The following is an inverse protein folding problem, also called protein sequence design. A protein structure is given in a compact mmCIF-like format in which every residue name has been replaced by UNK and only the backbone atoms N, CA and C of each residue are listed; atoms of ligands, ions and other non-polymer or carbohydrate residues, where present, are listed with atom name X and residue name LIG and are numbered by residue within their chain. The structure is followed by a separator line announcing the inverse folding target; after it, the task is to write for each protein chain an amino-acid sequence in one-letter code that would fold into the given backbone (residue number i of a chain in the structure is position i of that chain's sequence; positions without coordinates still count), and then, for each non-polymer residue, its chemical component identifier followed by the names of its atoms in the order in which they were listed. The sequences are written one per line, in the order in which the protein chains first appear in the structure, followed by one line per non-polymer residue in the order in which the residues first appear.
data_IF_360517071634
#
_entry.id   IF_360517071634
#
_cell.length_a   1.000
_cell.length_b   1.000
_cell.length_c   1.000
_cell.angle_alpha   90.00
_cell.angle_beta   90.00
_cell.angle_gamma   90.00
#
_symmetry.space_group_name_H-M   'P 1'
#
loop_
_entity.id
_entity.type
_entity.pdbx_description
1 polymer ?
#
# COMPACT_ATOMS: atom_id res chain seq x y z
N UNK A 1 -9.60 -33.65 5.40
CA UNK A 1 -8.62 -32.82 4.21
C UNK A 1 -8.81 -31.71 3.81
N UNK A 2 -8.88 -30.61 4.86
CA UNK A 2 -9.44 -29.29 4.63
C UNK A 2 -9.21 -28.38 5.76
N UNK A 3 -7.73 -28.25 5.93
CA UNK A 3 -7.00 -27.19 6.70
C UNK A 3 -6.01 -26.48 6.68
N UNK A 4 -5.15 -27.00 5.03
CA UNK A 4 -4.22 -25.92 4.28
C UNK A 4 -4.08 -24.99 4.39
N UNK A 5 -5.49 -24.45 3.99
CA UNK A 5 -5.66 -23.91 2.95
C UNK A 5 -5.94 -21.71 4.03
N UNK A 6 -6.12 -22.01 5.28
CA UNK A 6 -6.68 -21.16 5.73
C UNK A 6 -5.54 -20.07 6.73
N UNK A 7 -4.67 -21.24 6.37
CA UNK A 7 -2.80 -20.58 7.10
C UNK A 7 -2.32 -19.87 5.75
N UNK A 8 -2.58 -19.31 4.97
CA UNK A 8 -1.65 -19.10 3.65
C UNK A 8 -2.25 -17.66 3.37
N UNK A 9 -1.36 -16.74 3.46
CA UNK A 9 -1.68 -15.48 2.75
C UNK A 9 -1.15 -15.08 1.74
N UNK A 10 -1.69 -14.39 1.29
CA UNK A 10 -1.44 -13.90 -0.39
C UNK A 10 -1.61 -12.00 -0.34
N UNK A 11 -0.26 -11.64 -0.85
CA UNK A 11 -0.28 -10.67 -1.94
C UNK A 11 0.09 -10.83 -3.54
N UNK A 12 -0.65 -9.62 -3.71
CA UNK A 12 -0.18 -9.29 -5.11
C UNK A 12 0.97 -8.41 -5.16
N UNK A 13 1.59 -8.95 -6.08
CA UNK A 13 2.46 -7.30 -6.68
C UNK A 13 2.79 -7.61 -8.26
N UNK A 14 2.80 -6.41 -8.92
CA UNK A 14 2.95 -6.57 -10.10
C UNK A 14 4.31 -4.86 -10.21
N UNK A 15 5.38 -5.54 -10.86
CA UNK A 15 6.78 -4.89 -11.65
C UNK A 15 6.03 -3.28 -12.39
N UNK A 16 6.94 -2.20 -11.72
CA UNK A 16 6.76 -1.05 -11.99
C UNK A 16 8.49 -1.22 -13.01
N UNK A 17 8.64 -0.46 -13.87
CA UNK A 17 9.68 -0.45 -14.63
C UNK A 17 10.85 0.89 -15.03
N UNK A 18 11.62 0.66 -15.05
CA UNK A 18 11.99 2.25 -15.54
C UNK A 18 12.39 2.41 -17.19
N UNK A 19 12.95 3.35 -17.58
CA UNK A 19 13.02 3.98 -19.18
C UNK A 19 13.97 2.19 -19.66
N UNK A 20 15.06 1.81 -19.01
CA UNK A 20 15.97 0.89 -19.02
C UNK A 20 15.32 -0.23 -18.97
N UNK A 21 14.18 -0.91 -18.70
CA UNK A 21 13.26 -1.85 -18.31
C UNK A 21 13.69 -2.78 -16.95
N UNK A 22 14.78 -1.75 -15.87
CA UNK A 22 15.05 -2.15 -14.67
C UNK A 22 13.59 -2.15 -13.97
N UNK A 23 13.72 -2.92 -12.64
CA UNK A 23 13.12 -2.91 -11.80
C UNK A 23 12.99 -1.83 -10.96
N UNK A 24 11.87 -0.98 -11.25
CA UNK A 24 11.79 0.85 -10.37
C UNK A 24 11.35 0.90 -8.87
N UNK A 25 9.69 -0.34 -8.93
CA UNK A 25 9.23 -0.27 -7.83
C UNK A 25 8.16 -1.58 -7.99
N UNK A 26 7.12 -1.79 -7.21
CA UNK A 26 6.04 -2.99 -7.06
C UNK A 26 4.77 -1.75 -6.89
N UNK A 27 3.81 -2.12 -7.53
CA UNK A 27 2.50 -2.10 -7.27
C UNK A 27 2.02 -3.55 -6.20
N UNK A 28 1.66 -2.97 -4.87
CA UNK A 28 0.71 -3.79 -4.29
C UNK A 28 -0.77 -4.14 -4.42
N UNK A 29 -0.98 -5.26 -4.68
CA UNK A 29 -2.61 -5.49 -4.80
C UNK A 29 -3.23 -6.28 -3.79
N UNK A 30 -4.66 -6.26 -3.61
CA UNK A 30 -4.94 -7.03 -2.72
C UNK A 30 -5.62 -8.16 -3.53
N UNK A 31 -4.98 -9.48 -2.38
CA UNK A 31 -5.51 -10.96 -3.33
C UNK A 31 -6.47 -11.70 -2.07
N UNK A 32 -7.44 -12.29 -1.95
CA UNK A 32 -8.44 -12.85 -1.80
C UNK A 32 -7.89 -14.06 -1.57
N UNK A 33 -7.39 -14.74 -2.56
CA UNK A 33 -6.15 -15.90 -2.40
C UNK A 33 -6.09 -16.56 -3.93
N UNK A 34 -5.39 -17.88 -3.90
CA UNK A 34 -4.02 -17.95 -4.68
C UNK A 34 -4.83 -17.46 -6.51
N UNK A 35 -6.03 -17.72 -6.58
CA UNK A 35 -6.76 -16.85 -7.99
C UNK A 35 -6.53 -15.42 -8.29
N UNK A 36 -6.01 -14.90 -9.95
CA UNK A 36 -5.09 -13.61 -10.39
C UNK A 36 -7.03 -13.05 -10.29
N UNK A 37 -8.00 -12.97 -9.61
CA UNK A 37 -9.02 -12.30 -9.68
C UNK A 37 -9.59 -11.77 -8.09
N UNK A 38 -9.36 -10.54 -7.87
CA UNK A 38 -10.01 -9.65 -6.64
C UNK A 38 -11.37 -9.21 -6.81
N UNK A 39 -12.13 -9.40 -5.80
CA UNK A 39 -13.61 -9.22 -5.83
C UNK A 39 -13.63 -8.38 -4.37
N UNK A 40 -13.23 -6.87 -4.79
CA UNK A 40 -13.58 -5.99 -4.09
C UNK A 40 -14.45 -5.85 -3.42
N UNK A 41 -15.08 -6.06 -2.04
CA UNK A 41 -16.02 -5.46 -1.50
C UNK A 41 -16.03 -4.22 -1.16
N UNK A 42 -15.19 -4.16 -0.40
CA UNK A 42 -14.50 -2.86 0.88
C UNK A 42 -13.07 -2.88 0.69
N UNK A 43 -12.93 -1.40 0.05
CA UNK A 43 -11.94 -0.59 -0.62
C UNK A 43 -10.68 -0.09 1.02
N UNK A 44 -11.33 -0.05 2.02
CA UNK A 44 -10.62 -0.01 3.30
C UNK A 44 -10.21 -0.89 3.74
N UNK A 45 -10.90 -2.21 3.73
CA UNK A 45 -10.67 -3.65 4.59
C UNK A 45 -9.36 -3.70 3.02
N UNK A 46 -9.33 -4.19 2.25
CA UNK A 46 -8.64 -4.34 0.89
C UNK A 46 -7.18 -3.83 1.26
N UNK A 47 -7.33 -2.27 1.29
CA UNK A 47 -6.21 -1.51 1.71
C UNK A 47 -5.59 -2.15 3.10
N UNK A 48 -6.24 -2.07 3.83
CA UNK A 48 -5.92 -2.66 5.31
C UNK A 48 -5.01 -4.08 5.18
N UNK A 49 -5.24 -4.62 4.39
CA UNK A 49 -5.17 -6.68 4.36
C UNK A 49 -3.89 -6.13 3.26
N UNK A 50 -4.01 -5.46 2.72
CA UNK A 50 -2.34 -5.22 1.30
C UNK A 50 -1.58 -4.46 2.64
N UNK A 51 -1.93 -3.67 3.07
CA UNK A 51 -0.66 -3.10 4.51
C UNK A 51 0.02 -3.86 5.80
N UNK A 52 -1.43 -4.37 6.01
CA UNK A 52 -1.27 -6.25 7.57
C UNK A 52 -0.07 -7.37 6.86
N UNK A 53 -0.24 -7.66 5.15
CA UNK A 53 0.51 -8.82 4.68
C UNK A 53 2.02 -8.34 4.17
N UNK A 54 1.94 -6.75 3.36
CA UNK A 54 3.10 -6.37 3.27
C UNK A 54 4.37 -6.21 4.17
N UNK A 55 3.69 -5.54 5.57
CA UNK A 55 4.67 -4.87 6.33
C UNK A 55 4.63 -5.77 7.87
N UNK A 56 3.51 -6.16 7.97
CA UNK A 56 3.53 -6.80 9.26
C UNK A 56 4.27 -8.43 8.94
N UNK A 57 3.00 -8.88 8.09
CA UNK A 57 3.01 -10.62 8.45
C UNK A 57 4.16 -11.04 7.49
N UNK A 58 4.70 -10.61 5.89
CA UNK A 58 5.20 -10.97 4.85
C UNK A 58 6.69 -10.42 5.53
N UNK A 59 7.27 -8.28 5.64
CA UNK A 59 7.61 -8.15 6.50
C UNK A 59 8.12 -6.80 5.09
N UNK A 60 8.20 -6.10 5.05
CA UNK A 60 9.03 -5.41 3.85
C UNK A 60 9.80 -5.64 2.96
N UNK A 61 10.94 -5.95 3.69
CA UNK A 61 12.03 -6.56 2.90
C UNK A 61 11.62 -7.76 1.64
N UNK A 62 10.96 -8.75 2.48
CA UNK A 62 10.27 -9.94 1.50
C UNK A 62 9.28 -9.65 0.35
N UNK A 63 8.42 -8.29 0.86
CA UNK A 63 7.55 -7.83 -0.01
C UNK A 63 7.92 -7.10 -1.15
N UNK A 64 9.47 -5.94 -0.82
CA UNK A 64 9.06 -5.19 -1.66
C UNK A 64 11.29 -5.14 -1.92
N UNK A 65 11.86 -5.94 -1.11
CA UNK A 65 13.27 -5.73 -1.04
C UNK A 65 13.88 -4.38 -1.05
N UNK A 66 14.30 -4.13 -1.89
CA UNK A 66 15.06 -2.33 -1.73
C UNK A 66 14.24 -1.12 -2.40
N UNK A 67 12.76 -2.01 -2.92
CA UNK A 67 12.12 -1.35 -3.79
C UNK A 67 11.18 -0.72 -3.10
N UNK A 68 10.60 0.53 -3.91
CA UNK A 68 9.62 0.93 -3.23
C UNK A 68 8.14 0.74 -3.76
N UNK A 69 7.18 0.58 -2.44
CA UNK A 69 5.83 -0.05 -3.12
C UNK A 69 4.76 0.83 -3.18
N UNK A 70 3.84 1.15 -4.39
CA UNK A 70 2.96 1.79 -4.54
C UNK A 70 1.06 0.88 -4.05
N UNK A 71 0.46 1.62 -3.15
CA UNK A 71 -0.74 1.36 -2.79
C UNK A 71 -1.56 2.19 -2.64
N UNK A 72 -2.67 1.37 -3.37
CA UNK A 72 -3.84 1.75 -3.57
C UNK A 72 -4.83 2.88 -2.76
N UNK A 73 -5.26 3.80 -2.65
CA UNK A 73 -5.69 4.99 -1.38
C UNK A 73 -7.30 5.42 -2.02
N UNK A 74 -8.11 5.06 -1.41
CA UNK A 74 -9.15 5.56 -1.91
C UNK A 74 -9.51 6.47 -0.70
N UNK A 75 -11.06 7.01 -0.92
CA UNK A 75 -11.28 8.16 -0.27
C UNK A 75 -11.17 8.12 1.42
N UNK A 76 -12.01 6.88 1.88
CA UNK A 76 -12.53 6.10 3.43
C UNK A 76 -10.93 6.08 4.16
N UNK A 77 -9.92 5.55 3.44
CA UNK A 77 -8.34 5.20 3.70
C UNK A 77 -7.28 6.50 3.40
N UNK A 78 -7.89 6.96 2.44
CA UNK A 78 -7.11 8.26 2.75
C UNK A 78 -7.23 9.00 4.06
N UNK A 79 -8.37 9.36 4.87
CA UNK A 79 -8.70 9.77 6.01
C UNK A 79 -8.74 9.24 7.28
N UNK A 80 -8.05 7.90 6.66
CA UNK A 80 -7.40 7.14 8.14
C UNK A 80 -6.18 7.35 8.49
N UNK A 81 -6.43 7.14 9.97
CA UNK A 81 -4.39 7.14 10.63
C UNK A 81 -3.87 6.44 10.55
N UNK A 82 -4.57 5.18 9.79
CA UNK A 82 -3.61 3.88 9.53
C UNK A 82 -2.47 4.14 8.37
N UNK A 83 -2.55 5.01 7.75
CA UNK A 83 -1.44 5.47 6.71
C UNK A 83 -0.10 6.03 7.36
N UNK A 84 -0.29 6.40 8.75
CA UNK A 84 0.47 7.07 9.22
C UNK A 84 1.60 5.75 9.89
N UNK A 85 1.23 4.30 9.62
CA UNK A 85 1.77 3.16 10.12
C UNK A 85 2.73 2.93 8.81
N UNK A 86 2.91 3.49 7.98
CA UNK A 86 3.89 3.01 6.13
C UNK A 86 5.07 3.96 6.67
N UNK A 87 5.79 3.36 6.56
CA UNK A 87 6.77 3.66 5.79
C UNK A 87 7.04 4.89 4.90
N UNK A 88 7.09 6.13 4.83
CA UNK A 88 6.79 7.16 3.65
C UNK A 88 8.10 7.29 2.96
N UNK A 89 9.08 6.55 2.66
CA UNK A 89 10.00 6.88 2.36
C UNK A 89 9.88 5.20 1.15
N UNK A 90 9.48 4.31 1.53
CA UNK A 90 9.25 3.10 1.28
C UNK A 90 7.84 3.01 0.07
N UNK A 91 6.79 3.63 0.29
CA UNK A 91 5.37 3.56 -0.13
C UNK A 91 5.57 5.35 -1.12
N UNK A 92 4.69 4.66 -2.08
CA UNK A 92 4.07 6.12 -2.61
C UNK A 92 2.61 5.44 -2.79
N UNK A 93 1.37 6.81 -2.42
CA UNK A 93 0.14 6.70 -2.00
C UNK A 93 -0.26 6.55 -3.26
N UNK A 94 -1.31 5.78 -4.11
CA UNK A 94 -1.88 6.42 -5.35
C UNK A 94 -3.14 6.53 -5.11
N UNK A 95 -3.64 7.60 -5.08
CA UNK A 95 -4.85 8.47 -5.37
C UNK A 95 -5.82 7.89 -5.98
N UNK A 96 -6.84 7.01 -6.17
CA UNK A 96 -7.42 6.41 -6.87
C UNK A 96 -8.47 7.34 -7.99
N UNK A 97 -8.84 6.97 -9.47
CA UNK A 97 -9.49 7.92 -10.35
C UNK A 97 -10.97 8.10 -9.55
N UNK A 98 -11.76 7.38 -8.55
CA UNK A 98 -13.00 7.36 -7.92
C UNK A 98 -13.09 8.07 -6.65
N UNK A 99 -11.78 8.67 -5.79
CA UNK A 99 -11.34 9.71 -5.06
C UNK A 99 -12.10 11.00 -5.31
N UNK A 100 -13.14 11.43 -5.35
CA UNK A 100 -13.38 12.80 -6.11
C UNK A 100 -12.50 14.05 -5.09
N UNK A 101 -11.67 15.07 -6.25
CA UNK A 101 -11.03 15.99 -5.93
C UNK A 101 -12.09 17.25 -4.62
N UNK A 102 -12.39 16.67 -3.78
CA UNK A 102 -12.85 17.65 -3.06
C UNK A 102 -11.63 18.43 -1.95
N UNK A 103 -11.95 19.75 -1.44
CA UNK A 103 -11.00 20.57 -0.67
C UNK A 103 -10.49 19.85 0.38
N UNK A 104 -11.43 18.93 1.28
CA UNK A 104 -11.07 18.15 2.05
C UNK A 104 -10.05 17.38 1.63
N UNK A 105 -10.43 16.47 0.52
CA UNK A 105 -8.98 15.45 -0.37
C UNK A 105 -8.26 16.42 -0.61
N UNK A 106 -8.20 17.54 -1.02
CA UNK A 106 -6.72 18.29 -1.32
C UNK A 106 -5.85 18.59 0.17
N UNK A 107 -6.80 18.86 0.85
CA UNK A 107 -5.95 19.23 2.27
C UNK A 107 -5.35 17.87 2.63
N UNK A 108 -5.84 17.41 2.79
CA UNK A 108 -5.73 15.73 3.53
C UNK A 108 -4.38 15.36 2.43
N UNK A 109 -4.20 15.41 1.27
CA UNK A 109 -3.16 15.31 0.09
C UNK A 109 -1.92 16.13 0.65
N UNK A 110 -2.44 17.29 1.04
CA UNK A 110 -1.02 18.23 0.72
C UNK A 110 -0.23 18.10 2.63
N UNK A 111 -1.07 17.84 3.27
CA UNK A 111 -0.71 17.54 4.42
C UNK A 111 0.12 16.05 4.38
N UNK A 112 -0.19 14.84 3.90
CA UNK A 112 0.15 13.92 3.22
C UNK A 112 1.68 13.75 2.48
N UNK A 113 1.81 14.83 1.89
CA UNK A 113 2.80 15.45 1.16
C UNK A 113 4.02 16.21 1.92
N UNK A 114 3.61 17.07 3.12
CA UNK A 114 3.92 17.91 4.12
C UNK A 114 4.75 16.90 5.31
N UNK A 115 3.82 15.65 5.60
CA UNK A 115 4.33 14.81 6.10
C UNK A 115 5.66 13.96 5.56
N UNK A 116 5.77 14.03 4.26
CA UNK A 116 7.16 13.52 3.59
C UNK A 116 6.37 12.05 2.47
N UNK A 117 5.21 12.07 2.64
CA UNK A 117 4.76 10.85 1.37
C UNK A 117 4.54 11.12 -0.23
N UNK A 118 5.40 10.20 -1.20
CA UNK A 118 5.11 10.57 -2.29
C UNK A 118 3.83 10.09 -3.02
N UNK A 119 2.71 11.05 -3.32
CA UNK A 119 1.78 10.65 -4.24
C UNK A 119 1.56 10.80 -5.76
N UNK A 120 0.44 9.48 -5.71
CA UNK A 120 0.41 9.39 -7.26
C UNK A 120 -1.24 8.87 -7.81
N UNK A 121 -1.29 9.65 -8.82
CA UNK A 121 -2.69 10.04 -9.26
C UNK A 121 -3.02 8.72 -10.45
N UNK A 122 -3.82 8.14 -9.86
CA UNK A 122 -4.18 6.60 -10.82
C UNK A 122 -4.90 6.65 -11.82
N UNK A 123 -4.99 5.55 -12.80
CA UNK A 123 -5.70 5.54 -13.99
C UNK A 123 -6.68 6.91 -14.87
N UNK A 124 -5.32 7.59 -14.77
CA UNK A 124 -5.33 9.48 -15.64
C UNK A 124 -5.77 8.76 -17.26
N UNK A 125 -7.26 8.91 -17.51
CA UNK A 125 -7.55 9.29 -19.33
C UNK A 125 -7.71 10.54 -19.88
N UNK A 126 -8.10 11.37 -18.66
CA UNK A 126 -8.10 12.75 -19.34
C UNK A 126 -7.91 13.31 -18.16
N UNK A 127 -7.83 14.99 -18.48
CA UNK A 127 -7.52 16.24 -17.37
C UNK A 127 -9.11 16.81 -17.24
N UNK A 128 -9.35 16.89 -16.22
CA UNK A 128 -10.36 17.19 -15.61
C UNK A 128 -9.98 18.40 -14.88
N UNK A 129 -10.74 19.89 -14.91
CA UNK A 129 -9.96 21.23 -14.47
C UNK A 129 -10.35 20.76 -13.36
N UNK A 130 -11.22 20.03 -12.41
CA UNK A 130 -11.48 20.19 -10.92
C UNK A 130 -10.00 18.65 -10.29
N UNK A 131 -9.63 18.41 -11.20
CA UNK A 131 -8.15 17.38 -10.65
C UNK A 131 -6.94 18.88 -10.50
N UNK A 132 -7.19 19.69 -10.73
CA UNK A 132 -5.84 21.04 -10.95
C UNK A 132 -5.09 20.82 -9.81
N UNK A 133 -6.00 20.91 -8.56
CA UNK A 133 -5.17 21.09 -7.23
C UNK A 133 -4.49 19.69 -6.91
N UNK A 134 -4.85 18.65 -7.23
CA UNK A 134 -4.82 17.18 -6.89
C UNK A 134 -3.50 17.00 -7.71
N UNK A 135 -3.42 17.57 -8.94
CA UNK A 135 -2.13 17.56 -9.89
C UNK A 135 -1.54 18.27 -9.72
N UNK A 136 -1.64 19.55 -9.05
CA UNK A 136 -0.53 20.20 -8.24
C UNK A 136 0.87 19.95 -7.26
N UNK A 137 0.15 18.44 -6.64
CA UNK A 137 0.25 17.82 -5.16
C UNK A 137 1.20 16.68 -5.51
N UNK A 138 0.78 15.82 -6.60
CA UNK A 138 0.93 14.54 -6.51
C UNK A 138 2.57 15.04 -7.33
N UNK A 139 3.54 13.67 -7.35
CA UNK A 139 4.85 13.58 -8.05
C UNK A 139 4.62 12.86 -8.90
N UNK A 140 3.63 11.83 -9.53
CA UNK A 140 3.52 11.06 -10.38
C UNK A 140 2.36 10.98 -10.86
N UNK A 141 2.28 10.52 -12.16
CA UNK A 141 0.48 10.55 -12.51
C UNK A 141 0.67 8.97 -13.11
N UNK A 142 0.01 8.11 -13.25
CA UNK A 142 -0.57 6.98 -13.93
C UNK A 142 -1.17 7.10 -14.98
N UNK A 143 -1.07 6.46 -16.49
CA UNK A 143 -2.03 6.77 -17.47
C UNK A 143 -2.64 5.63 -18.27
N UNK A 144 -3.70 5.33 -18.00
CA UNK A 144 -4.19 3.59 -18.58
C UNK A 144 -4.60 4.56 -20.08
N UNK A 145 -3.13 3.52 -21.01
CA UNK A 145 -3.05 4.25 -22.47
C UNK A 145 -4.41 3.41 -23.01
N UNK A 146 -4.57 1.99 -22.59
CA UNK A 146 -5.74 1.30 -22.95
C UNK A 146 -6.99 1.68 -23.92
N UNK A 147 -7.62 2.41 -23.10
CA UNK A 147 -8.80 3.51 -23.91
C UNK A 147 -8.19 4.51 -24.81
N UNK A 148 -7.32 4.85 -24.85
CA UNK A 148 -6.70 5.87 -25.59
C UNK A 148 -6.44 5.32 -27.19
N UNK A 149 -6.60 6.34 -27.97
CA UNK A 149 -5.91 6.75 -29.35
C UNK A 149 -4.74 6.84 -29.23
N UNK A 150 -4.08 7.01 -29.80
CA UNK A 150 -2.66 7.56 -29.93
C UNK A 150 -2.39 9.25 -30.29
N UNK A 151 -3.81 9.67 -30.97
CA UNK A 151 -4.07 11.18 -30.83
C UNK A 151 -4.48 11.58 -29.34
N UNK A 152 -4.87 10.70 -28.68
CA UNK A 152 -5.54 11.17 -27.46
C UNK A 152 -4.38 11.24 -26.36
N UNK A 153 -3.53 10.10 -26.67
CA UNK A 153 -2.63 10.03 -25.46
C UNK A 153 -1.84 10.91 -25.68
N UNK A 154 -1.08 11.64 -27.16
CA UNK A 154 -0.29 12.84 -26.99
C UNK A 154 -1.11 14.33 -26.64
N UNK A 155 -2.30 14.26 -26.92
CA UNK A 155 -2.77 15.22 -26.31
C UNK A 155 -2.85 15.63 -24.66
N UNK A 156 -3.32 14.26 -23.55
CA UNK A 156 -2.99 14.18 -22.65
C UNK A 156 -1.80 14.50 -22.45
N UNK A 157 -0.27 13.92 -22.60
CA UNK A 157 0.51 14.15 -22.58
C UNK A 157 1.20 15.41 -22.57
N UNK A 158 1.05 16.52 -23.81
CA UNK A 158 1.00 17.36 -24.02
C UNK A 158 0.60 18.27 -22.92
N UNK A 159 -0.58 18.22 -22.31
CA UNK A 159 -1.04 18.47 -21.14
C UNK A 159 -0.43 18.55 -20.19
N UNK A 160 0.04 17.28 -19.63
CA UNK A 160 0.63 16.89 -18.58
C UNK A 160 2.18 17.30 -18.07
N UNK A 161 2.73 17.58 -19.55
CA UNK A 161 4.25 18.32 -19.36
C UNK A 161 4.62 19.04 -18.94
N UNK A 162 4.14 20.03 -18.86
CA UNK A 162 4.36 21.31 -18.43
C UNK A 162 4.13 21.27 -17.08
N UNK A 163 3.15 20.52 -16.78
CA UNK A 163 3.29 20.38 -14.83
C UNK A 163 4.37 19.41 -14.78
N UNK A 164 5.63 19.19 -14.97
CA UNK A 164 6.40 18.44 -14.72
C UNK A 164 6.61 17.48 -13.58
N UNK A 165 5.64 16.43 -13.55
CA UNK A 165 4.99 15.52 -13.60
C UNK A 165 5.86 13.72 -13.83
N UNK A 166 6.22 12.88 -13.26
CA UNK A 166 6.68 11.55 -13.29
C UNK A 166 5.40 10.73 -14.17
N UNK A 167 5.54 10.40 -15.36
CA UNK A 167 4.93 10.00 -15.94
C UNK A 167 4.85 8.34 -15.89
N UNK A 168 3.60 7.94 -15.92
CA UNK A 168 3.64 6.18 -15.46
C UNK A 168 3.17 5.34 -16.31
N UNK A 169 3.09 4.93 -17.46
CA UNK A 169 2.26 4.49 -18.86
C UNK A 169 2.18 2.97 -18.13
N UNK A 170 0.28 2.73 -17.52
CA UNK A 170 0.28 1.77 -17.18
C UNK A 170 -0.66 0.87 -18.66
N UNK A 171 -1.04 -0.63 -18.58
CA UNK A 171 -1.72 -1.53 -19.24
C UNK A 171 -0.66 -1.50 -20.43
N UNK A 172 0.54 -1.57 -20.83
CA UNK A 172 1.22 -1.51 -21.67
C UNK A 172 1.46 -2.86 -21.97
N UNK A 173 0.91 -3.49 -23.26
CA UNK A 173 0.72 -4.92 -23.72
C UNK A 173 1.53 -5.21 -24.95
N UNK A 174 2.02 -4.17 -25.40
CA UNK A 174 3.39 -4.13 -26.71
C UNK A 174 4.58 -3.59 -26.54
N UNK A 175 5.14 -4.44 -26.61
CA UNK A 175 6.51 -3.16 -27.52
C UNK A 175 6.57 -2.15 -28.01
N UNK A 176 5.18 -1.84 -29.03
CA UNK A 176 4.73 -0.92 -29.65
C UNK A 176 4.77 0.27 -29.05
N UNK A 177 3.37 -0.13 -27.99
CA UNK A 177 2.73 0.44 -26.71
C UNK A 177 3.83 1.65 -26.31
N UNK A 178 5.01 0.72 -25.40
CA UNK A 178 7.00 1.08 -24.72
C UNK A 178 6.80 2.19 -26.02
N UNK A 179 6.95 1.33 -27.02
CA UNK A 179 8.26 2.77 -27.69
C UNK A 179 7.66 4.02 -27.77
N UNK A 180 6.54 3.69 -28.09
CA UNK A 180 5.23 5.13 -28.22
C UNK A 180 5.43 5.72 -27.20
N UNK A 181 5.10 5.26 -25.76
CA UNK A 181 5.35 5.73 -24.28
C UNK A 181 6.54 6.73 -24.02
N UNK A 182 7.54 5.86 -24.78
CA UNK A 182 8.94 6.57 -24.74
C UNK A 182 9.20 7.89 -25.25
N UNK A 183 8.69 7.49 -26.61
CA UNK A 183 8.70 8.62 -27.55
C UNK A 183 8.03 10.21 -26.66
N UNK A 184 6.66 9.66 -26.19
CA UNK A 184 6.19 10.45 -25.39
C UNK A 184 6.85 11.45 -24.12
N UNK A 185 7.48 10.86 -23.58
CA UNK A 185 8.40 10.80 -22.65
C UNK A 185 8.14 10.30 -20.91
N UNK A 186 7.49 9.28 -21.39
CA UNK A 186 7.14 8.34 -19.90
C UNK A 186 8.20 8.11 -19.73
N UNK A 187 8.28 7.73 -18.37
CA UNK A 187 9.47 7.40 -17.62
C UNK A 187 9.47 6.07 -16.64
N UNK A 188 8.12 6.00 -16.18
CA UNK A 188 7.62 4.42 -15.91
C UNK A 188 6.58 3.77 -16.67
N UNK A 189 6.85 2.46 -16.36
CA UNK A 189 5.89 1.82 -17.30
C UNK A 189 5.61 0.11 -16.84
N UNK A 190 4.36 -0.08 -16.68
CA UNK A 190 3.36 -1.24 -15.81
C UNK A 190 2.36 -1.90 -17.42
N UNK A 191 2.29 -3.34 -17.27
CA UNK A 191 1.46 -3.94 -17.94
C UNK A 191 1.86 -5.56 -18.28
N UNK A 192 1.34 -5.89 -19.52
CA UNK A 192 1.80 -7.36 -19.83
C UNK A 192 2.69 -7.79 -20.25
N UNK A 193 2.75 -6.74 -21.20
CA UNK A 193 4.14 -6.76 -21.75
C UNK A 193 5.79 -7.17 -21.17
N UNK A 194 5.47 -6.42 -19.93
CA UNK A 194 6.57 -7.17 -19.14
C UNK A 194 6.63 -7.48 -18.01
N UNK A 195 5.56 -7.94 -17.31
CA UNK A 195 5.08 -9.24 -16.43
C UNK A 195 3.52 -9.02 -16.11
N UNK A 196 3.25 -10.35 -16.03
CA UNK A 196 1.61 -10.44 -15.27
C UNK A 196 1.91 -9.81 -13.50
N UNK A 197 0.94 -9.87 -12.87
CA UNK A 197 1.08 -9.52 -11.37
C UNK A 197 1.45 -10.95 -11.26
N UNK A 198 2.33 -11.22 -9.95
CA UNK A 198 2.60 -12.37 -9.26
C UNK A 198 1.82 -12.43 -7.73
N UNK A 199 2.11 -13.28 -7.36
CA UNK A 199 1.68 -13.59 -6.10
C UNK A 199 2.94 -14.30 -4.84
N UNK A 200 3.27 -13.35 -3.86
CA UNK A 200 3.70 -13.55 -2.73
C UNK A 200 2.73 -14.66 -1.94
N UNK A 201 3.40 -15.80 -1.48
CA UNK A 201 2.75 -16.69 -0.97
C UNK A 201 3.34 -16.54 0.54
N UNK A 202 3.30 -16.42 1.57
CA UNK A 202 3.42 -16.42 3.17
C UNK A 202 2.71 -17.45 3.95
N UNK A 203 3.08 -18.10 4.78
CA UNK A 203 2.34 -18.59 6.28
C UNK A 203 1.73 -16.99 7.02
N UNK A 204 0.74 -17.29 7.48
CA UNK A 204 -0.21 -16.27 8.46
C UNK A 204 0.42 -16.79 9.67
N UNK A 205 1.02 -15.75 10.53
CA UNK A 205 1.27 -16.34 11.87
C UNK A 205 -0.12 -16.09 12.51
N UNK A 206 -0.87 -17.00 13.61
CA UNK A 206 -1.75 -16.65 14.09
C UNK A 206 -1.72 -16.18 15.20
N UNK A 207 -3.24 -15.17 15.45
CA UNK A 207 -3.24 -14.72 16.58
C UNK A 207 -4.97 -14.29 16.40
N UNK A 208 -5.17 -14.72 17.84
CA UNK A 208 -6.73 -14.52 18.35
C UNK A 208 -7.28 -13.15 18.09
N UNK A 209 -8.67 -12.72 17.62
CA UNK A 209 -9.18 -11.44 17.80
C UNK A 209 -9.02 -10.88 18.74
N UNK A 210 -9.70 -12.49 19.99
CA UNK A 210 -10.12 -11.97 21.76
C UNK A 210 -8.55 -11.39 21.57
N UNK A 211 -7.31 -11.85 21.68
CA UNK A 211 -6.36 -11.38 21.73
C UNK A 211 -5.79 -9.78 21.35
N UNK A 212 -6.20 -9.39 20.37
CA UNK A 212 -6.42 -7.91 19.59
C UNK A 212 -7.03 -7.51 20.18
N UNK A 213 -9.07 -7.80 20.92
CA UNK A 213 -9.61 -6.93 21.49
C UNK A 213 -8.58 -6.57 22.57
N UNK A 214 -8.15 -7.54 23.76
CA UNK A 214 -7.40 -7.64 24.90
C UNK A 214 -6.38 -6.62 24.89
N UNK A 215 -5.65 -6.64 23.85
CA UNK A 215 -4.65 -5.53 23.97
C UNK A 215 -4.80 -3.87 23.40
N UNK A 216 -6.49 -4.33 22.80
CA UNK A 216 -6.79 -2.27 22.48
C UNK A 216 -7.21 -2.31 23.63
N UNK A 217 -7.71 -3.21 24.33
CA UNK A 217 -8.43 -2.52 25.81
C UNK A 217 -7.48 -1.67 26.93
N UNK A 218 -6.39 -2.59 26.82
CA UNK A 218 -4.81 -1.94 27.79
C UNK A 218 -4.40 -0.96 27.65
N UNK A 219 -4.06 -0.58 25.88
CA UNK A 219 -3.83 0.78 25.27
C UNK A 219 -4.96 1.70 25.65
N UNK A 220 -6.34 1.45 25.52
CA UNK A 220 -7.04 2.46 25.88
C UNK A 220 -7.64 2.75 27.75
N UNK A 221 -6.98 1.76 28.03
CA UNK A 221 -6.97 1.50 29.55
C UNK A 221 -5.52 2.37 30.14
N UNK A 222 -4.84 2.81 29.06
CA UNK A 222 -3.67 3.88 29.52
C UNK A 222 -2.36 2.50 30.46
N UNK A 223 -2.59 1.23 30.18
CA UNK A 223 -1.56 0.21 30.44
C UNK A 223 -0.39 0.56 30.62
N UNK A 224 0.59 0.51 30.83
CA UNK A 224 2.22 0.40 31.12
C UNK A 224 2.68 0.15 29.77
N UNK A 225 3.80 -0.07 29.67
CA UNK A 225 4.68 -0.64 28.57
C UNK A 225 4.78 -2.26 28.71
N UNK A 226 5.11 -2.51 30.30
CA UNK A 226 5.36 -3.71 31.16
C UNK A 226 4.13 -4.41 30.74
N UNK A 227 2.80 -3.83 31.13
CA UNK A 227 1.51 -4.97 31.37
C UNK A 227 1.40 -4.98 29.37
N UNK A 228 1.25 -3.96 28.64
CA UNK A 228 1.75 -4.71 27.14
C UNK A 228 2.61 -5.29 26.80
N UNK A 229 4.12 -5.52 27.06
CA UNK A 229 4.71 -6.55 27.04
C UNK A 229 4.40 -7.63 27.20
N UNK A 230 3.87 -7.82 28.69
CA UNK A 230 3.10 -9.47 29.42
C UNK A 230 2.20 -9.48 28.37
N UNK A 231 1.54 -8.61 27.81
CA UNK A 231 -0.19 -9.46 26.81
C UNK A 231 0.52 -9.97 25.35
N UNK A 232 1.77 -9.14 25.32
CA UNK A 232 2.19 -9.74 24.03
C UNK A 232 2.57 -10.85 24.07
N UNK A 233 3.77 -10.72 25.03
CA UNK A 233 4.46 -12.20 25.45
C UNK A 233 4.35 -13.45 24.70
N UNK A 234 2.60 -14.16 25.26
CA UNK A 234 2.09 -15.22 24.61
C UNK A 234 1.90 -15.29 23.38
N UNK A 235 1.63 -14.01 22.67
CA UNK A 235 1.34 -14.31 20.97
C UNK A 235 2.48 -14.26 20.33
N UNK A 236 2.97 -15.23 20.09
CA UNK A 236 3.82 -14.98 19.49
C UNK A 236 3.71 -14.29 17.63
N UNK A 237 2.96 -15.23 17.18
CA UNK A 237 2.30 -14.33 16.20
C UNK A 237 2.27 -12.57 16.14
N UNK A 238 1.83 -12.10 16.99
CA UNK A 238 1.67 -10.76 17.22
C UNK A 238 2.84 -10.27 17.57
N UNK A 239 3.91 -10.86 18.56
CA UNK A 239 4.84 -10.66 18.83
C UNK A 239 5.52 -9.98 17.76
N UNK A 240 6.22 -11.07 16.86
CA UNK A 240 7.03 -11.15 15.28
C UNK A 240 5.93 -9.73 14.87
N UNK A 241 4.98 -10.22 13.93
CA UNK A 241 4.02 -8.64 13.36
C UNK A 241 4.65 -7.41 13.75
N UNK A 242 4.53 -7.50 15.28
CA UNK A 242 5.23 -5.92 16.12
C UNK A 242 6.09 -5.77 15.90
N UNK A 243 7.59 -6.65 15.89
CA UNK A 243 8.92 -6.30 15.36
C UNK A 243 8.74 -6.09 14.04
N UNK A 244 8.45 -6.82 13.18
CA UNK A 244 8.66 -6.52 11.85
C UNK A 244 7.68 -5.45 11.15
N UNK A 245 6.88 -5.03 11.67
CA UNK A 245 6.27 -3.33 11.66
C UNK A 245 6.97 -2.26 11.62
N UNK A 246 8.15 -2.73 13.51
CA UNK A 246 8.48 -1.65 13.88
C UNK A 246 9.76 -1.41 13.07
N UNK A 247 10.21 -2.41 12.80
CA UNK A 247 11.39 -2.71 12.12
C UNK A 247 11.22 -1.57 10.68
N UNK A 248 10.37 -1.87 9.57
CA UNK A 248 9.17 -1.08 8.37
C UNK A 248 9.32 0.08 8.52
N UNK A 249 8.75 0.38 9.83
CA UNK A 249 8.56 2.13 9.86
C UNK A 249 9.62 2.69 10.76
N UNK A 250 10.45 2.13 11.30
CA UNK A 250 11.82 2.66 12.84
C UNK A 250 12.70 3.64 11.44
N UNK A 251 12.71 4.06 10.29
CA UNK A 251 13.16 4.95 9.26
C UNK A 251 14.74 5.35 10.18
N UNK A 252 14.50 5.55 11.23
CA UNK A 252 15.59 6.31 12.03
C UNK A 252 16.50 5.68 13.01
N UNK A 253 16.23 4.05 13.04
CA UNK A 253 16.82 3.27 13.93
C UNK A 253 17.78 2.66 13.35
N UNK A 254 19.29 2.67 13.28
CA UNK A 254 20.41 2.35 12.97
C UNK A 254 20.60 1.16 12.83
N UNK A 255 20.00 0.56 13.75
CA UNK A 255 20.34 -1.18 14.60
C UNK A 255 18.60 -1.60 14.74
N UNK A 256 18.65 -3.02 14.40
CA UNK A 256 17.18 -3.78 14.16
C UNK A 256 16.55 -3.78 15.30
N UNK A 257 15.49 -3.73 15.68
CA UNK A 257 14.50 -3.53 16.72
C UNK A 257 15.01 -5.42 16.94
N UNK A 258 14.79 -5.85 18.47
CA UNK A 258 14.94 -7.72 18.60
C UNK A 258 13.85 -7.68 19.90
N UNK A 259 13.76 -6.57 20.50
CA UNK A 259 13.34 -6.98 22.05
C UNK A 259 11.37 -6.45 21.62
N UNK A 260 10.99 -6.99 22.34
CA UNK A 260 9.15 -6.48 22.60
C UNK A 260 8.89 -5.17 23.15
N UNK A 261 9.68 -4.99 24.46
CA UNK A 261 10.05 -4.00 24.67
C UNK A 261 9.89 -2.66 24.42
N UNK A 262 11.62 -2.58 23.17
CA UNK A 262 12.09 -1.69 22.81
C UNK A 262 11.07 -1.36 21.64
N UNK A 263 10.20 -2.54 20.97
CA UNK A 263 9.58 -2.35 19.90
C UNK A 263 8.48 -1.76 20.31
N UNK A 264 7.71 -1.78 21.29
CA UNK A 264 6.43 -1.26 21.73
C UNK A 264 6.83 0.64 22.75
N UNK A 265 8.14 1.01 22.40
CA UNK A 265 8.82 2.42 23.36
C UNK A 265 9.20 3.32 22.06
N UNK A 266 9.83 2.36 21.17
CA UNK A 266 9.97 2.90 19.53
C UNK A 266 8.92 3.69 18.86
N UNK A 267 8.12 2.28 18.45
CA UNK A 267 6.44 2.38 18.01
C UNK A 267 5.67 3.53 18.55
N UNK A 268 5.53 3.62 19.83
CA UNK A 268 4.48 4.22 21.10
C UNK A 268 2.93 3.91 21.01
N UNK A 269 2.66 4.12 21.79
CA UNK A 269 1.42 3.83 21.77
C UNK A 269 0.37 4.48 20.88
N UNK A 270 0.26 5.11 20.26
CA UNK A 270 -0.63 5.72 19.40
C UNK A 270 -0.61 5.13 17.94
N UNK A 271 0.67 4.56 17.61
CA UNK A 271 1.28 3.89 16.55
C UNK A 271 1.04 2.22 16.82
N UNK A 272 1.05 1.82 17.83
CA UNK A 272 0.67 0.18 18.62
C UNK A 272 -0.55 0.09 18.41
N UNK A 273 -1.85 1.55 18.74
CA UNK A 273 -2.94 1.35 18.70
C UNK A 273 -3.38 1.46 17.38
N UNK A 274 -3.05 1.74 16.48
CA UNK A 274 -2.92 2.12 15.09
C UNK A 274 -2.72 0.59 14.15
N UNK A 275 -1.99 0.25 14.89
CA UNK A 275 -0.98 -1.51 14.23
C UNK A 275 -2.39 -2.31 15.02
N UNK A 276 -3.39 -2.52 16.28
CA UNK A 276 -4.19 -2.75 16.24
C UNK A 276 -5.26 -2.89 15.45
N UNK A 277 -5.44 -1.92 15.04
CA UNK A 277 -6.66 -1.36 14.48
C UNK A 277 -6.83 -1.73 12.75
N UNK A 278 -5.24 -2.21 12.16
CA UNK A 278 -5.10 -2.48 11.23
C UNK A 278 -5.46 -3.66 11.13
N UNK A 279 -4.75 -4.46 12.10
CA UNK A 279 -5.04 -6.27 12.22
C UNK A 279 -6.54 -6.43 12.48
N UNK A 280 -6.96 -6.05 13.34
CA UNK A 280 -8.26 -6.16 13.65
C UNK A 280 -9.24 -6.08 11.90
N UNK A 281 -9.16 -4.94 11.19
CA UNK A 281 -9.56 -4.63 9.67
C UNK A 281 -9.09 -5.77 8.85
N UNK A 282 -8.10 -6.05 8.67
CA UNK A 282 -7.50 -6.77 8.14
C UNK A 282 -8.05 -8.21 8.39
N UNK A 283 -8.39 -8.95 9.83
CA UNK A 283 -8.84 -10.20 9.96
C UNK A 283 -10.47 -10.47 9.70
N UNK A 284 -10.85 -9.26 9.74
CA UNK A 284 -12.46 -9.07 9.38
C UNK A 284 -12.92 -9.80 8.04
N UNK A 285 -11.95 -10.21 7.42
CA UNK A 285 -12.78 -10.51 5.96
C UNK A 285 -12.97 -11.76 6.39
N UNK A 286 -12.45 -12.55 7.22
CA UNK A 286 -12.76 -14.21 7.19
C UNK A 286 -14.03 -15.25 7.97
N UNK A 287 -15.20 -13.49 8.33
CA UNK A 287 -16.16 -14.02 8.93
C UNK A 287 -17.42 -14.50 8.17
N UNK A 288 -16.99 -14.37 6.42
CA UNK A 288 -18.29 -13.91 6.05
C UNK A 288 -18.26 -14.76 4.58
N UNK A 289 -17.71 -16.00 4.37
CA UNK A 289 -17.55 -17.12 3.63
C UNK A 289 -18.30 -18.47 4.15
N UNK A 290 -19.16 -18.66 5.18
CA UNK A 290 -19.83 -19.49 5.05
C UNK A 290 -21.85 -19.34 5.37
N UNK A 291 -21.92 -18.92 4.11
CA UNK A 291 -23.44 -19.36 3.70
C UNK A 291 -24.03 -19.19 2.28
#
# INVERSE_FOLDING_TARGET
MSDAAADQLFLGRQPILDREQRLHAYELLFRSGSRNFAEVTDGVQATATVIANAFSELGIEAALGSHRGFINVDEAFLFSDMLELLPRHAVVLEILETVPPTPAVVERCAALKAAGFTLALDDVIQLEPEFADLLALVEIVKVDIQPLSRVQLMQLVMKLKPLGKQLLAEKVDSREQMEQCLKLGFSLFQGYYFAKPTIIAGKKLDHSQLSLMKLMGLLLGDADTSELEAALKPEPGLTINLLRMTNSVGSGCTEKITSLGHAITVLGRRQLQRWLQLLVFASGSQGNTDN
#
